data_IF_630074214415
#
_entry.id   IF_630074214415
#
_cell.length_a   1.000
_cell.length_b   1.000
_cell.length_c   1.000
_cell.angle_alpha   90.00
_cell.angle_beta   90.00
_cell.angle_gamma   90.00
#
_symmetry.space_group_name_H-M   'P 1'
#
loop_
_entity.id
_entity.type
_entity.pdbx_description
1 polymer ?
#
# COMPACT_ATOMS: atom_id res chain seq x y z
N UNK A 1 -1.62 -11.98 -12.38
CA UNK A 1 -1.18 -11.47 -11.11
C UNK A 1 -1.92 -11.64 -10.04
N UNK A 2 -1.44 -11.63 -8.33
CA UNK A 2 -2.65 -12.36 -7.32
C UNK A 2 -3.01 -10.44 -7.44
N UNK A 3 -4.57 -10.25 -7.34
CA UNK A 3 -5.09 -9.05 -6.63
C UNK A 3 -5.02 -9.47 -5.19
N UNK A 4 -4.50 -8.29 -4.17
CA UNK A 4 -4.54 -8.24 -2.96
C UNK A 4 -5.37 -7.90 -2.50
N UNK A 5 -6.71 -8.49 -1.33
CA UNK A 5 -7.66 -7.94 -0.94
C UNK A 5 -7.44 -8.07 0.66
N UNK A 6 -7.44 -6.76 1.75
CA UNK A 6 -7.20 -6.93 3.32
C UNK A 6 -8.37 -5.89 3.71
N UNK A 7 -8.65 -6.29 4.99
CA UNK A 7 -9.50 -5.65 5.64
C UNK A 7 -8.74 -4.50 7.12
N UNK A 8 -8.31 -3.36 6.93
CA UNK A 8 -7.54 -2.90 8.39
C UNK A 8 -8.74 -2.49 9.23
N UNK A 9 -8.44 -2.15 10.29
CA UNK A 9 -9.10 -0.99 11.30
C UNK A 9 -8.42 -0.62 12.36
N UNK A 10 -8.48 0.92 11.65
CA UNK A 10 -7.64 1.77 11.77
C UNK A 10 -8.14 2.95 12.54
N UNK A 11 -7.85 2.87 13.65
CA UNK A 11 -8.35 4.43 14.73
C UNK A 11 -9.86 4.50 14.81
N UNK A 12 -10.78 2.72 14.77
CA UNK A 12 -11.73 2.35 14.90
C UNK A 12 -12.47 2.38 13.50
N UNK A 13 -12.16 2.90 12.42
CA UNK A 13 -12.92 2.99 11.21
C UNK A 13 -12.42 2.08 10.41
N UNK A 14 -13.15 1.11 9.57
CA UNK A 14 -12.64 0.01 9.12
C UNK A 14 -12.57 0.41 7.56
N UNK A 15 -11.73 -0.43 6.80
CA UNK A 15 -11.31 0.43 5.47
C UNK A 15 -10.72 -1.19 4.93
N UNK A 16 -11.52 -1.47 3.56
CA UNK A 16 -10.88 -2.32 2.64
C UNK A 16 -10.41 -2.22 1.67
N UNK A 17 -8.96 -2.42 1.91
CA UNK A 17 -7.56 -2.50 1.01
C UNK A 17 -7.77 -3.13 -0.27
N UNK A 18 -7.45 -2.45 -1.16
CA UNK A 18 -7.34 -3.78 -2.89
C UNK A 18 -6.05 -2.99 -3.13
N UNK A 19 -4.63 -3.70 -3.04
CA UNK A 19 -3.46 -3.70 -3.54
C UNK A 19 -3.60 -4.69 -4.66
N UNK A 20 -3.26 -3.78 -6.05
CA UNK A 20 -2.58 -4.34 -7.17
C UNK A 20 -1.04 -4.31 -8.02
N UNK A 21 -0.23 -5.22 -7.63
CA UNK A 21 0.83 -5.12 -7.64
C UNK A 21 1.60 -5.15 -9.23
N UNK A 22 2.45 -4.43 -9.38
CA UNK A 22 3.04 -4.30 -10.73
C UNK A 22 4.25 -3.74 -10.92
N UNK A 23 5.39 -3.65 -12.00
CA UNK A 23 6.66 -3.54 -11.94
C UNK A 23 6.84 -2.04 -12.50
N UNK A 24 7.76 -1.37 -12.23
CA UNK A 24 7.77 0.33 -12.97
C UNK A 24 9.32 0.41 -12.71
N UNK A 25 10.13 0.11 -13.71
CA UNK A 25 11.40 0.41 -13.62
C UNK A 25 12.23 -0.55 -12.84
N UNK A 26 12.18 -1.83 -13.11
CA UNK A 26 11.96 -3.34 -12.61
C UNK A 26 11.80 -3.13 -10.90
N UNK A 27 11.35 -1.99 -10.60
CA UNK A 27 10.74 -1.99 -9.15
C UNK A 27 9.58 -2.40 -9.04
N UNK A 28 9.39 -3.27 -7.62
CA UNK A 28 7.87 -4.01 -7.46
C UNK A 28 6.82 -2.56 -6.37
N UNK A 29 6.31 -2.29 -7.21
CA UNK A 29 5.09 -1.07 -6.94
C UNK A 29 3.80 -1.51 -6.47
N UNK A 30 2.86 -1.03 -5.59
CA UNK A 30 1.28 -1.63 -5.49
C UNK A 30 0.78 -0.23 -6.13
N UNK A 31 -0.62 -0.67 -6.76
CA UNK A 31 -1.87 -0.16 -7.03
C UNK A 31 -2.89 -0.04 -6.16
N UNK A 32 -2.66 1.13 -5.13
CA UNK A 32 -3.86 0.48 -3.69
C UNK A 32 -4.60 1.50 -3.92
N UNK A 33 -6.43 1.03 -3.36
CA UNK A 33 -7.19 2.02 -3.44
C UNK A 33 -7.98 1.82 -2.05
N UNK A 34 -8.34 1.84 -1.21
CA UNK A 34 -9.10 1.86 -0.06
C UNK A 34 -10.57 2.76 -0.03
N UNK A 35 -11.59 1.72 0.47
CA UNK A 35 -13.38 2.40 0.63
C UNK A 35 -13.34 2.94 -0.94
N UNK A 36 -13.27 2.43 -1.91
CA UNK A 36 -13.61 2.85 -3.45
C UNK A 36 -13.12 4.16 -3.63
N UNK A 37 -11.94 4.77 -2.78
CA UNK A 37 -11.50 5.90 -3.26
C UNK A 37 -10.35 5.83 -4.80
N UNK A 38 -9.94 6.88 -4.69
CA UNK A 38 -8.78 6.99 -6.02
C UNK A 38 -7.74 6.15 -5.63
N UNK A 39 -6.89 5.38 -6.60
CA UNK A 39 -5.88 4.60 -6.77
C UNK A 39 -4.59 5.30 -6.60
N UNK A 40 -4.45 4.69 -5.25
CA UNK A 40 -2.36 5.59 -4.90
C UNK A 40 -1.71 4.44 -5.25
N UNK A 41 -0.39 5.05 -5.69
CA UNK A 41 0.75 4.28 -6.00
C UNK A 41 1.44 4.22 -4.08
N UNK A 42 1.84 2.57 -3.76
CA UNK A 42 3.03 2.06 -3.16
C UNK A 42 4.00 1.74 -3.86
N UNK A 43 5.14 2.49 -3.13
CA UNK A 43 7.03 1.98 -3.68
C UNK A 43 7.46 1.29 -2.13
N UNK A 44 8.43 0.97 -2.79
CA UNK A 44 9.06 0.71 -1.45
C UNK A 44 10.11 1.77 -0.78
N UNK A 45 10.17 2.33 -0.05
CA UNK A 45 10.92 3.31 0.70
C UNK A 45 12.04 2.96 1.34
N UNK A 46 13.32 2.74 0.76
CA UNK A 46 14.27 2.51 1.55
C UNK A 46 15.18 3.12 2.64
N UNK A 47 14.19 4.28 3.03
CA UNK A 47 14.88 5.25 4.30
C UNK A 47 13.79 4.31 5.38
N UNK A 48 12.57 4.41 5.07
CA UNK A 48 11.95 3.81 5.96
C UNK A 48 11.76 2.27 6.18
N UNK A 49 12.34 1.89 5.06
CA UNK A 49 12.01 0.67 5.18
C UNK A 49 10.53 -0.25 4.90
N UNK A 50 9.96 0.52 4.31
CA UNK A 50 8.62 0.03 4.32
C UNK A 50 7.87 0.64 2.69
N UNK A 51 6.68 -0.15 2.49
CA UNK A 51 5.75 0.65 1.12
C UNK A 51 5.57 1.95 1.57
N UNK A 52 5.64 2.46 1.00
CA UNK A 52 5.17 3.97 0.64
C UNK A 52 4.57 4.87 -0.30
N UNK A 53 3.11 5.35 -0.03
CA UNK A 53 2.85 6.07 -1.08
C UNK A 53 3.64 7.08 -1.54
N UNK A 54 3.69 7.24 -2.93
CA UNK A 54 3.82 8.31 -4.13
C UNK A 54 3.60 8.99 -4.47
N UNK A 55 4.07 10.13 -5.21
CA UNK A 55 3.07 11.27 -5.94
C UNK A 55 2.53 12.03 -4.70
N UNK A 56 1.80 13.52 -5.37
CA UNK A 56 0.84 14.39 -4.55
C UNK A 56 -0.04 14.00 -4.04
N UNK A 57 -0.63 13.27 -4.73
CA UNK A 57 -2.13 12.23 -3.76
C UNK A 57 -1.74 12.09 -2.37
N UNK A 58 -0.70 11.22 -2.74
CA UNK A 58 -0.40 10.41 -1.21
C UNK A 58 -0.29 11.45 0.23
N UNK A 59 -0.50 13.09 0.07
CA UNK A 59 -0.56 14.01 1.16
C UNK A 59 -2.31 13.87 1.55
N UNK A 60 -2.82 12.87 0.59
CA UNK A 60 -4.37 12.82 1.21
C UNK A 60 -4.18 11.47 2.32
N UNK A 61 -3.59 11.15 2.51
CA UNK A 61 -4.01 9.49 2.87
C UNK A 61 -3.91 9.62 4.31
N UNK A 62 -4.50 9.67 5.75
CA UNK A 62 -4.59 9.55 6.75
C UNK A 62 -2.84 8.86 7.10
N UNK A 63 -1.93 9.25 8.58
CA UNK A 63 -0.46 8.72 8.61
C UNK A 63 -0.85 7.57 8.97
N UNK A 64 -1.88 7.47 9.78
CA UNK A 64 -2.33 5.90 10.36
C UNK A 64 -2.26 4.54 9.73
N UNK A 65 -3.68 5.20 8.55
CA UNK A 65 -3.60 4.07 7.26
C UNK A 65 -2.63 3.51 6.24
N UNK A 66 -2.31 4.85 6.15
CA UNK A 66 -0.41 4.90 5.27
C UNK A 66 0.46 3.14 5.95
N UNK A 67 0.58 3.84 7.45
CA UNK A 67 1.14 2.94 8.04
C UNK A 67 1.14 1.56 8.08
N UNK A 68 -0.47 1.39 8.10
CA UNK A 68 -1.09 0.13 7.98
C UNK A 68 -0.64 -0.51 7.44
N UNK A 69 -1.54 0.04 5.99
CA UNK A 69 -1.04 -0.67 4.85
C UNK A 69 -0.08 -0.69 3.84
N UNK A 70 0.89 0.20 4.29
CA UNK A 70 2.66 -0.24 4.27
C UNK A 70 2.96 -1.84 4.35
N UNK A 71 2.80 -1.58 6.00
CA UNK A 71 3.10 -2.98 6.55
C UNK A 71 2.53 -3.97 6.11
N UNK A 72 1.44 -3.83 5.53
CA UNK A 72 0.25 -4.62 5.34
C UNK A 72 0.87 -5.65 4.26
N UNK A 73 1.34 -4.68 3.36
CA UNK A 73 2.12 -4.81 1.80
C UNK A 73 3.29 -5.69 1.86
N UNK A 74 4.09 -5.28 2.99
CA UNK A 74 4.91 -5.92 2.98
C UNK A 74 5.32 -7.31 3.78
N UNK A 75 4.54 -7.82 4.42
CA UNK A 75 4.09 -9.39 5.13
C UNK A 75 3.60 -10.06 4.11
N UNK A 76 2.58 -9.42 3.07
CA UNK A 76 1.83 -10.28 1.86
C UNK A 76 2.46 -10.53 0.87
N UNK A 77 3.83 -9.63 0.66
CA UNK A 77 4.87 -9.78 -0.15
C UNK A 77 5.40 -10.51 -0.07
N UNK A 78 5.70 -11.94 -0.54
CA UNK A 78 6.33 -13.23 -0.65
C UNK A 78 8.22 -12.21 -0.90
N UNK A 79 8.95 -12.36 0.20
CA UNK A 79 10.57 -12.18 -0.02
C UNK A 79 10.84 -12.84 -0.53
N UNK A 80 11.20 -12.13 -1.52
CA UNK A 80 12.33 -13.21 -2.54
C UNK A 80 13.45 -13.81 -0.89
N UNK A 81 13.03 -15.03 -0.93
CA UNK A 81 14.55 -15.70 -0.58
C UNK A 81 15.26 -15.99 -1.64
#
# INVERSE_FOLDING_TARGET
>A
MNKLSFNLLVDGVPYMVKAEPFSFNDEQRYNVSFNGSETYIFAWDEETLRYAPVGDVASTIPVSLEQEIGTRLYEVTPSKE
#
